data_IF_669867084450
#
_entry.id   IF_669867084450
#
_cell.length_a   1.000
_cell.length_b   1.000
_cell.length_c   1.000
_cell.angle_alpha   90.00
_cell.angle_beta   90.00
_cell.angle_gamma   90.00
#
_symmetry.space_group_name_H-M   'P 1'
#
loop_
_entity.id
_entity.type
_entity.pdbx_description
1 polymer ?
#
# COMPACT_ATOMS: atom_id res chain seq x y z
N UNK A 1 -86.17 -53.17 31.16
CA UNK A 1 -85.92 -53.10 29.54
C UNK A 1 -84.62 -51.89 29.75
N UNK A 2 -83.68 -52.03 29.48
CA UNK A 2 -82.58 -51.46 30.10
C UNK A 2 -82.08 -50.13 28.65
N UNK A 3 -81.43 -49.23 28.94
CA UNK A 3 -80.37 -48.85 27.67
C UNK A 3 -79.41 -48.38 28.49
N UNK A 4 -78.21 -48.83 28.65
CA UNK A 4 -76.69 -48.28 28.89
C UNK A 4 -76.88 -47.20 27.72
N UNK A 5 -76.35 -45.95 28.20
CA UNK A 5 -75.46 -44.35 27.38
C UNK A 5 -73.81 -44.67 27.47
N UNK A 6 -73.21 -45.22 26.77
CA UNK A 6 -71.30 -45.23 26.81
C UNK A 6 -71.08 -43.49 27.13
N UNK A 7 -70.39 -42.75 27.43
CA UNK A 7 -70.07 -41.59 27.39
C UNK A 7 -68.50 -41.94 26.84
N UNK A 8 -67.89 -41.31 25.80
CA UNK A 8 -66.90 -41.18 25.66
C UNK A 8 -66.09 -39.89 25.94
N UNK A 9 -64.84 -40.02 26.77
CA UNK A 9 -64.18 -38.91 26.97
C UNK A 9 -63.29 -38.57 26.08
N UNK A 10 -63.39 -37.42 25.27
CA UNK A 10 -61.81 -37.18 24.26
C UNK A 10 -60.44 -36.27 24.85
N UNK A 11 -59.74 -37.09 25.11
CA UNK A 11 -58.81 -36.63 26.00
C UNK A 11 -57.85 -35.77 24.86
N UNK A 12 -58.08 -34.46 24.83
CA UNK A 12 -56.97 -33.31 24.22
C UNK A 12 -55.56 -33.34 24.06
N UNK A 13 -54.77 -33.85 23.55
CA UNK A 13 -53.18 -33.83 24.08
C UNK A 13 -52.77 -32.39 23.61
N UNK A 14 -52.42 -31.49 24.67
CA UNK A 14 -51.73 -30.53 24.33
C UNK A 14 -50.24 -30.70 23.98
N UNK A 15 -49.81 -30.50 22.58
CA UNK A 15 -48.17 -30.53 22.07
C UNK A 15 -48.24 -29.30 22.34
N UNK A 16 -47.24 -28.50 23.40
CA UNK A 16 -46.46 -28.06 23.04
C UNK A 16 -44.72 -28.08 22.66
N UNK A 17 -45.01 -27.47 21.55
CA UNK A 17 -44.02 -27.79 20.71
C UNK A 17 -42.64 -26.31 21.37
N UNK A 18 -41.80 -26.99 21.99
CA UNK A 18 -40.73 -25.33 22.71
C UNK A 18 -39.94 -24.81 21.00
N UNK A 19 -40.42 -24.02 20.76
CA UNK A 19 -39.42 -23.38 19.66
C UNK A 19 -37.87 -22.89 20.49
N UNK A 20 -37.29 -23.42 20.30
CA UNK A 20 -35.76 -23.38 20.67
C UNK A 20 -35.34 -21.85 19.77
N UNK A 21 -34.91 -20.41 20.47
CA UNK A 21 -34.52 -19.85 20.42
C UNK A 21 -32.96 -19.98 20.15
N UNK A 22 -32.67 -19.95 18.43
CA UNK A 22 -31.93 -20.26 18.05
C UNK A 22 -31.03 -18.25 18.54
N UNK A 23 -30.20 -18.32 19.64
CA UNK A 23 -29.13 -17.22 19.61
C UNK A 23 -28.50 -16.57 18.79
N UNK A 24 -28.57 -15.59 18.23
CA UNK A 24 -28.20 -14.66 16.89
C UNK A 24 -26.70 -14.94 17.34
N UNK A 25 -26.09 -15.59 16.79
CA UNK A 25 -24.37 -15.99 16.93
C UNK A 25 -24.15 -14.78 16.20
N UNK A 26 -23.63 -13.68 16.74
CA UNK A 26 -22.82 -12.50 15.94
C UNK A 26 -21.58 -13.42 15.97
N UNK A 27 -21.06 -13.34 14.51
CA UNK A 27 -19.73 -13.72 13.87
C UNK A 27 -19.24 -11.61 13.66
N UNK A 28 -18.62 -11.55 14.75
CA UNK A 28 -17.78 -10.35 14.76
C UNK A 28 -16.12 -10.69 13.72
N UNK A 29 -16.38 -10.54 12.42
CA UNK A 29 -15.32 -10.71 11.74
C UNK A 29 -14.62 -9.31 12.27
N UNK A 30 -13.38 -9.92 12.13
CA UNK A 30 -12.21 -9.26 12.86
C UNK A 30 -11.52 -9.42 11.30
N UNK A 31 -11.29 -7.91 11.10
CA UNK A 31 -10.70 -8.16 9.78
C UNK A 31 -9.21 -8.11 10.22
N UNK A 32 -8.24 -8.96 8.76
CA UNK A 32 -6.84 -9.44 9.12
C UNK A 32 -5.92 -8.24 8.57
N UNK A 33 -5.20 -7.82 9.23
CA UNK A 33 -4.30 -6.71 9.03
C UNK A 33 -2.83 -7.15 8.38
N UNK A 34 -2.60 -7.09 7.40
CA UNK A 34 -1.69 -7.38 6.43
C UNK A 34 -0.87 -6.32 6.38
N UNK A 35 0.62 -6.92 6.78
CA UNK A 35 1.65 -6.10 6.80
C UNK A 35 2.74 -6.29 5.94
N UNK A 36 3.33 -5.66 5.21
CA UNK A 36 4.21 -6.01 4.14
C UNK A 36 5.47 -5.72 4.61
N UNK A 37 6.93 -6.42 4.95
CA UNK A 37 8.08 -6.03 5.86
C UNK A 37 8.93 -6.20 4.72
N UNK A 38 9.71 -5.17 4.39
CA UNK A 38 10.91 -5.54 3.56
C UNK A 38 12.21 -5.69 4.30
N UNK A 39 13.02 -6.84 4.40
CA UNK A 39 14.21 -6.52 5.18
C UNK A 39 15.57 -6.71 4.16
N UNK A 40 16.75 -5.92 4.40
CA UNK A 40 17.73 -5.34 3.35
C UNK A 40 18.57 -5.89 4.55
N UNK A 41 20.24 -5.77 4.03
CA UNK A 41 21.25 -5.57 4.55
C UNK A 41 21.94 -4.15 5.09
N UNK A 42 23.18 -4.08 5.19
CA UNK A 42 22.99 -2.73 5.95
C UNK A 42 23.76 -2.06 4.03
N UNK A 43 24.11 -2.99 2.90
CA UNK A 43 24.05 -2.30 1.50
C UNK A 43 22.97 -2.48 0.93
N UNK A 44 21.34 -2.37 1.70
CA UNK A 44 20.18 -2.39 1.11
C UNK A 44 19.89 -3.66 0.63
N UNK A 45 20.66 -4.62 -0.06
CA UNK A 45 20.09 -5.95 -1.00
C UNK A 45 19.08 -6.45 0.24
N UNK A 46 18.15 -7.05 -0.24
CA UNK A 46 17.21 -7.97 0.34
C UNK A 46 17.80 -9.24 0.70
N UNK A 47 16.86 -9.51 2.06
CA UNK A 47 17.44 -10.98 2.93
C UNK A 47 16.31 -11.69 2.36
N UNK A 48 16.38 -12.94 2.03
CA UNK A 48 15.91 -14.03 1.85
C UNK A 48 15.78 -14.87 3.08
N UNK A 49 14.91 -15.96 2.70
CA UNK A 49 15.15 -16.91 3.53
C UNK A 49 14.53 -16.94 5.11
N UNK A 50 14.24 -16.05 5.72
CA UNK A 50 13.81 -15.60 6.73
C UNK A 50 12.60 -16.63 6.78
N UNK A 51 11.91 -16.60 8.31
CA UNK A 51 11.05 -17.87 8.77
C UNK A 51 10.11 -16.76 9.59
N UNK A 52 8.79 -17.41 9.68
CA UNK A 52 7.82 -16.83 11.24
C UNK A 52 8.50 -16.42 12.60
N UNK A 53 9.41 -17.09 13.28
CA UNK A 53 10.12 -17.28 14.24
C UNK A 53 11.15 -15.81 14.20
N UNK A 54 11.43 -15.40 13.16
CA UNK A 54 12.37 -14.52 12.79
C UNK A 54 11.99 -12.83 13.26
N UNK A 55 10.53 -13.22 13.48
CA UNK A 55 9.93 -11.73 13.53
C UNK A 55 8.88 -11.70 14.98
N UNK A 56 9.31 -10.76 15.50
CA UNK A 56 8.33 -9.65 16.37
C UNK A 56 7.10 -8.77 15.76
N UNK A 57 5.96 -8.56 15.65
CA UNK A 57 4.84 -7.79 15.58
C UNK A 57 4.36 -7.14 16.37
N UNK A 58 4.12 -6.12 16.32
CA UNK A 58 3.75 -4.63 17.48
C UNK A 58 2.51 -4.05 16.94
N UNK A 59 1.63 -3.79 17.70
CA UNK A 59 0.26 -3.10 17.28
C UNK A 59 0.01 -1.85 18.71
N UNK A 60 0.64 -0.52 18.69
CA UNK A 60 1.02 0.13 19.55
C UNK A 60 1.54 -0.23 20.92
N UNK A 61 2.77 -0.89 20.51
CA UNK A 61 4.10 -1.20 21.49
C UNK A 61 3.41 -2.79 22.28
N UNK A 62 1.98 -3.20 21.77
CA UNK A 62 1.62 -4.54 22.44
C UNK A 62 2.04 -5.46 21.18
N UNK A 63 2.65 -6.58 21.82
CA UNK A 63 3.14 -7.94 20.86
C UNK A 63 1.76 -8.07 20.37
N UNK A 64 1.71 -8.95 19.30
CA UNK A 64 0.14 -9.39 18.36
C UNK A 64 1.39 -10.64 18.03
N UNK A 65 0.65 -11.75 17.91
CA UNK A 65 0.74 -13.00 16.95
C UNK A 65 0.49 -12.62 15.59
N UNK A 66 1.67 -13.40 15.24
CA UNK A 66 1.84 -13.18 13.50
C UNK A 66 -0.14 -14.86 13.47
N UNK A 67 -0.60 -14.41 12.77
CA UNK A 67 -1.44 -15.70 11.79
C UNK A 67 -1.47 -16.35 10.77
N UNK A 68 -0.61 -15.11 9.97
CA UNK A 68 -0.43 -15.62 8.19
C UNK A 68 1.03 -14.92 8.30
N UNK A 69 1.73 -15.68 7.56
CA UNK A 69 3.62 -15.95 7.10
C UNK A 69 3.35 -15.96 5.48
N UNK A 70 3.72 -15.31 5.01
CA UNK A 70 4.08 -15.71 3.55
C UNK A 70 5.74 -15.22 2.90
N UNK A 71 6.34 -15.65 2.55
CA UNK A 71 7.82 -15.66 2.05
C UNK A 71 7.42 -15.01 0.36
N UNK A 72 7.81 -14.29 0.04
CA UNK A 72 7.81 -14.04 -1.65
C UNK A 72 6.06 -14.04 -2.40
N UNK A 73 5.19 -12.82 -1.53
CA UNK A 73 4.09 -12.95 -1.42
C UNK A 73 3.73 -12.80 -3.60
N UNK A 74 2.49 -13.74 -2.93
CA UNK A 74 1.72 -14.42 -4.50
C UNK A 74 0.95 -12.91 -4.28
N UNK A 75 1.03 -12.02 -3.87
CA UNK A 75 -0.29 -10.81 -3.88
C UNK A 75 -0.13 -10.64 -5.01
N UNK A 76 -1.14 -10.02 -5.53
CA UNK A 76 -0.84 -8.82 -6.96
C UNK A 76 -0.88 -7.47 -6.82
N UNK A 77 0.20 -7.09 -7.36
CA UNK A 77 0.62 -5.55 -7.30
C UNK A 77 -0.44 -4.49 -8.37
N UNK A 78 -0.70 -3.50 -7.58
CA UNK A 78 -1.68 -2.73 -8.58
C UNK A 78 -0.79 -1.23 -8.26
N UNK A 79 0.11 -0.58 -9.32
CA UNK A 79 1.15 0.11 -9.05
C UNK A 79 0.75 1.27 -10.32
N UNK A 80 0.47 2.86 -9.27
CA UNK A 80 0.38 3.83 -10.12
C UNK A 80 1.89 4.15 -10.86
N UNK A 81 2.29 4.55 -11.77
CA UNK A 81 3.75 5.03 -12.30
C UNK A 81 3.03 6.47 -12.35
N UNK A 82 3.62 7.30 -11.34
CA UNK A 82 3.37 8.90 -11.58
C UNK A 82 4.63 9.70 -11.91
N UNK A 83 4.55 10.37 -13.42
CA UNK A 83 5.59 11.13 -13.91
C UNK A 83 5.33 12.66 -14.17
N UNK A 84 6.20 13.31 -13.48
CA UNK A 84 6.43 14.59 -13.38
C UNK A 84 6.80 15.22 -14.56
N UNK A 85 5.77 16.51 -15.04
CA UNK A 85 5.83 16.74 -16.54
C UNK A 85 5.68 18.36 -16.43
N UNK A 86 6.58 18.64 -15.42
CA UNK A 86 7.15 20.14 -14.89
C UNK A 86 8.29 20.74 -15.71
N UNK A 87 8.13 21.66 -15.45
CA UNK A 87 9.38 22.81 -16.84
C UNK A 87 10.82 22.11 -15.82
N UNK A 88 11.03 21.56 -14.88
CA UNK A 88 12.49 21.42 -14.46
C UNK A 88 12.59 20.28 -14.86
N UNK A 89 11.50 19.17 -14.97
CA UNK A 89 12.44 17.56 -15.39
C UNK A 89 12.31 17.34 -16.74
N UNK A 90 12.83 18.72 -18.27
CA UNK A 90 12.48 18.48 -19.19
C UNK A 90 13.10 18.49 -19.52
N UNK A 91 15.00 18.11 -19.22
CA UNK A 91 16.21 17.28 -19.64
C UNK A 91 16.55 16.06 -19.58
N UNK A 92 15.77 15.52 -18.52
CA UNK A 92 16.15 14.19 -18.19
C UNK A 92 14.97 13.03 -18.00
N UNK A 93 13.52 13.99 -18.88
CA UNK A 93 12.27 12.98 -18.79
C UNK A 93 12.40 11.92 -20.30
N UNK A 94 12.88 12.52 -20.66
CA UNK A 94 13.20 11.32 -21.97
C UNK A 94 14.39 9.79 -21.36
N UNK A 95 14.91 9.66 -20.40
CA UNK A 95 15.14 8.40 -19.58
C UNK A 95 14.40 8.48 -18.71
N UNK A 96 13.98 8.83 -18.44
CA UNK A 96 12.57 8.72 -17.18
C UNK A 96 11.17 8.18 -17.47
N UNK A 97 11.04 8.16 -18.97
CA UNK A 97 10.21 7.86 -19.54
C UNK A 97 10.53 6.60 -20.46
N UNK A 98 11.74 6.26 -20.21
CA UNK A 98 12.33 4.87 -20.93
C UNK A 98 12.60 4.13 -19.81
N UNK A 99 13.40 4.48 -18.61
CA UNK A 99 13.43 3.98 -17.49
C UNK A 99 11.76 3.02 -16.60
N UNK A 100 10.96 4.32 -17.08
CA UNK A 100 9.61 3.46 -16.29
C UNK A 100 8.75 2.46 -17.54
N UNK A 101 9.04 2.61 -18.82
CA UNK A 101 8.47 1.42 -20.06
C UNK A 101 9.31 0.26 -19.20
N UNK A 102 11.08 0.05 -19.59
CA UNK A 102 11.30 -1.14 -18.81
C UNK A 102 10.58 -1.53 -17.35
N UNK A 103 10.46 -0.94 -16.21
CA UNK A 103 10.57 -1.16 -15.68
C UNK A 103 8.37 -2.08 -15.59
N UNK A 104 7.26 -1.11 -16.12
CA UNK A 104 6.39 -1.79 -16.52
C UNK A 104 6.68 -3.05 -17.01
N UNK A 105 7.38 -3.16 -17.80
CA UNK A 105 7.69 -4.75 -18.40
C UNK A 105 8.03 -5.99 -17.48
N UNK A 106 9.19 -5.29 -16.98
CA UNK A 106 9.76 -5.96 -16.20
C UNK A 106 9.13 -6.60 -14.82
N UNK A 107 8.63 -5.53 -14.23
CA UNK A 107 7.81 -5.66 -12.80
C UNK A 107 6.42 -6.20 -12.73
N UNK A 108 5.87 -5.98 -14.14
CA UNK A 108 4.33 -6.90 -14.68
C UNK A 108 3.93 -8.28 -14.63
N UNK A 109 3.87 -8.62 -13.42
CA UNK A 109 3.42 -10.26 -13.97
C UNK A 109 1.91 -10.47 -14.46
N UNK A 110 1.57 -11.77 -14.92
CA UNK A 110 -0.17 -12.05 -15.15
C UNK A 110 -0.76 -11.67 -14.66
N UNK A 111 -1.06 -11.53 -13.29
CA UNK A 111 -1.83 -11.08 -11.95
C UNK A 111 -1.69 -9.60 -11.56
N UNK A 112 -1.01 -8.94 -12.11
CA UNK A 112 -0.67 -7.96 -11.84
C UNK A 112 -1.25 -6.75 -12.57
N UNK A 113 -1.35 -5.29 -12.19
CA UNK A 113 -1.80 -4.18 -13.05
C UNK A 113 -0.94 -2.81 -12.66
N UNK A 114 -1.01 -2.15 -13.68
CA UNK A 114 -0.68 -0.97 -13.45
C UNK A 114 -1.37 0.07 -14.30
N UNK A 115 -0.91 1.39 -13.93
CA UNK A 115 -1.71 2.51 -14.39
C UNK A 115 -0.67 4.01 -14.65
N UNK A 116 -0.79 4.62 -15.31
CA UNK A 116 0.37 5.61 -15.71
C UNK A 116 -0.53 6.99 -14.96
N UNK A 117 0.00 7.61 -14.40
CA UNK A 117 -0.62 9.10 -13.59
C UNK A 117 0.53 10.16 -14.42
N UNK A 118 -0.12 11.21 -15.09
CA UNK A 118 0.51 12.31 -14.96
C UNK A 118 0.42 13.70 -14.69
N UNK A 119 1.71 14.68 -13.85
CA UNK A 119 1.26 15.75 -13.27
C UNK A 119 2.29 16.77 -13.70
N UNK A 120 1.33 18.39 -13.68
CA UNK A 120 1.79 19.22 -14.04
C UNK A 120 1.14 20.32 -12.87
N UNK A 121 0.76 21.61 -13.78
CA UNK A 121 0.07 22.70 -13.23
C UNK A 121 -1.35 21.55 -12.72
N UNK A 122 -2.13 20.47 -13.03
CA UNK A 122 -2.77 19.81 -12.94
C UNK A 122 -2.17 18.40 -12.69
N UNK A 123 -3.11 17.25 -12.82
CA UNK A 123 -3.10 16.13 -12.25
C UNK A 123 -3.71 15.20 -13.33
N UNK A 124 -3.37 14.40 -14.27
CA UNK A 124 -4.22 13.06 -15.12
C UNK A 124 -4.02 11.69 -15.25
N UNK A 125 -5.21 10.82 -15.03
CA UNK A 125 -4.88 9.29 -15.27
C UNK A 125 -4.60 9.20 -16.77
N UNK A 126 -3.61 8.50 -17.00
CA UNK A 126 -3.31 8.48 -18.65
C UNK A 126 -3.81 6.76 -19.26
N UNK A 127 -3.83 5.97 -18.57
CA UNK A 127 -4.20 4.82 -19.43
C UNK A 127 -5.00 3.76 -18.42
N UNK A 128 -5.33 4.04 -17.36
CA UNK A 128 -6.34 3.41 -16.33
C UNK A 128 -5.18 2.20 -16.45
N UNK A 129 -6.03 0.85 -15.29
CA UNK A 129 -5.13 -0.21 -14.89
C UNK A 129 -5.39 -1.22 -16.22
N UNK A 130 -4.41 -1.69 -16.12
CA UNK A 130 -3.77 -2.96 -17.26
C UNK A 130 -2.76 -3.67 -16.76
N UNK A 131 -3.30 -4.86 -16.77
CA UNK A 131 -1.91 -5.81 -16.75
C UNK A 131 -1.03 -6.23 -18.11
N UNK A 132 -1.26 -5.15 -19.12
CA UNK A 132 -1.03 -5.29 -20.20
C UNK A 132 0.38 -3.94 -20.63
N UNK A 133 2.26 -4.82 -20.16
CA UNK A 133 2.67 -3.72 -20.34
C UNK A 133 2.88 -3.08 -21.92
N UNK A 134 2.42 -3.25 -23.28
CA UNK A 134 2.48 -2.47 -24.02
C UNK A 134 1.81 -1.49 -24.20
N UNK A 135 0.64 -1.04 -23.09
CA UNK A 135 -0.27 -0.13 -23.26
C UNK A 135 0.18 0.41 -22.49
N UNK A 136 0.89 0.21 -21.28
CA UNK A 136 1.34 1.04 -20.28
C UNK A 136 2.56 1.59 -20.73
N UNK A 137 3.39 1.41 -21.60
CA UNK A 137 4.50 2.28 -22.38
C UNK A 137 4.20 2.69 -23.58
N UNK A 138 2.85 2.63 -24.23
CA UNK A 138 2.31 3.05 -24.70
C UNK A 138 1.94 4.96 -24.24
N UNK A 139 0.90 4.70 -23.44
CA UNK A 139 0.44 5.94 -22.61
C UNK A 139 1.89 6.35 -21.80
N UNK A 140 2.77 5.95 -21.71
CA UNK A 140 3.94 6.62 -21.14
C UNK A 140 4.61 7.21 -22.61
N UNK A 141 4.92 6.44 -23.61
CA UNK A 141 5.23 6.81 -25.00
C UNK A 141 4.94 8.57 -25.80
N UNK A 142 3.17 8.74 -25.02
CA UNK A 142 2.54 9.76 -24.95
C UNK A 142 2.58 11.22 -24.44
N UNK A 143 3.59 10.82 -23.58
CA UNK A 143 3.65 12.20 -22.68
C UNK A 143 4.79 13.14 -23.15
N UNK A 144 4.96 14.44 -23.10
CA UNK A 144 5.78 15.33 -22.79
C UNK A 144 5.71 16.10 -22.29
N UNK A 145 6.83 16.44 -21.39
CA UNK A 145 6.84 17.89 -20.37
C UNK A 145 6.26 19.26 -20.92
N UNK A 146 6.12 19.67 -20.23
CA UNK A 146 5.23 21.26 -20.29
C UNK A 146 6.43 22.26 -19.32
N UNK A 147 6.20 23.62 -19.32
CA UNK A 147 6.12 24.92 -19.14
C UNK A 147 5.98 25.02 -17.52
N UNK A 148 4.79 24.04 -17.32
CA UNK A 148 4.05 24.61 -15.73
C UNK A 148 4.80 24.46 -14.99
N UNK A 149 3.78 24.29 -14.06
CA UNK A 149 4.15 24.35 -12.03
C UNK A 149 4.07 23.21 -12.14
N UNK A 150 4.15 22.73 -10.37
CA UNK A 150 4.10 20.92 -10.20
C UNK A 150 3.08 20.83 -9.40
N UNK A 151 2.11 20.01 -9.07
CA UNK A 151 1.10 19.30 -8.44
C UNK A 151 1.02 18.19 -7.43
N UNK A 152 1.97 18.27 -6.88
CA UNK A 152 2.71 16.81 -6.59
C UNK A 152 2.09 16.40 -5.87
N UNK A 153 1.42 17.01 -4.36
CA UNK A 153 0.59 16.12 -3.06
C UNK A 153 -0.70 15.78 -4.41
N UNK A 154 -1.03 16.67 -5.08
CA UNK A 154 -2.51 16.27 -6.03
C UNK A 154 -2.52 14.75 -6.81
N UNK A 155 -1.15 14.90 -7.22
CA UNK A 155 -0.82 13.44 -7.95
C UNK A 155 -0.62 12.36 -6.85
N UNK A 156 -0.65 12.40 -5.80
CA UNK A 156 -0.77 11.04 -4.58
C UNK A 156 -2.02 11.06 -4.26
N UNK A 157 -2.79 12.59 -4.08
CA UNK A 157 -3.94 12.04 -3.48
C UNK A 157 -4.79 11.26 -4.90
N UNK A 158 -4.84 11.72 -6.57
CA UNK A 158 -5.38 11.42 -7.62
C UNK A 158 -4.95 9.65 -7.87
N UNK A 159 -3.35 9.29 -7.22
CA UNK A 159 -3.08 8.13 -7.69
C UNK A 159 -3.55 6.96 -6.18
N UNK A 160 -3.68 7.48 -5.08
CA UNK A 160 -4.37 6.96 -3.79
C UNK A 160 -5.39 6.51 -4.51
N UNK A 161 -6.77 7.41 -4.60
CA UNK A 161 -7.94 7.27 -5.33
C UNK A 161 -8.25 6.51 -6.13
N UNK A 162 -7.52 6.18 -6.94
CA UNK A 162 -7.01 5.38 -8.59
C UNK A 162 -6.83 4.15 -7.42
N UNK A 163 -5.60 3.89 -6.91
CA UNK A 163 -5.25 2.61 -6.17
C UNK A 163 -6.77 1.95 -5.26
N UNK A 164 -7.11 2.76 -4.25
CA UNK A 164 -8.26 2.76 -3.32
C UNK A 164 -9.26 1.31 -3.80
N UNK A 165 -9.64 1.30 -4.78
CA UNK A 165 -10.79 -0.24 -5.40
C UNK A 165 -9.72 -1.05 -5.86
N UNK A 166 -8.67 -0.88 -6.20
CA UNK A 166 -7.67 -2.25 -6.52
C UNK A 166 -7.52 -3.40 -5.64
N UNK A 167 -7.42 -4.46 -5.75
CA UNK A 167 -7.05 -5.89 -5.23
C UNK A 167 -5.53 -5.96 -4.75
N UNK A 168 -4.91 -6.37 -3.93
CA UNK A 168 -3.60 -7.00 -3.29
C UNK A 168 -2.61 -5.31 -2.97
N UNK A 169 -1.42 -5.15 -3.57
CA UNK A 169 -0.32 -4.83 -3.07
C UNK A 169 -0.72 -2.98 -3.54
N UNK A 170 -1.02 -1.69 -2.86
CA UNK A 170 -0.99 -0.82 -3.77
C UNK A 170 0.63 0.08 -3.72
N UNK A 171 0.82 0.72 -4.67
CA UNK A 171 1.70 1.07 -5.00
C UNK A 171 1.97 2.25 -5.79
N UNK A 172 2.43 3.27 -4.85
CA UNK A 172 2.95 4.43 -6.47
C UNK A 172 4.19 4.35 -6.07
N UNK A 173 4.84 4.47 -7.38
CA UNK A 173 6.16 4.67 -7.86
C UNK A 173 6.21 6.35 -8.47
N UNK A 174 6.75 6.88 -8.11
CA UNK A 174 6.79 8.40 -8.40
C UNK A 174 8.12 9.32 -8.90
N UNK A 175 8.21 9.54 -9.87
CA UNK A 175 9.96 10.55 -10.45
C UNK A 175 9.27 12.07 -9.99
N UNK A 176 9.90 12.76 -9.64
CA UNK A 176 10.04 14.02 -9.31
C UNK A 176 11.03 14.56 -8.89
N UNK A 177 11.45 16.22 -8.81
CA UNK A 177 12.38 16.80 -7.99
C UNK A 177 11.87 16.69 -6.55
N UNK A 178 11.06 16.90 -6.55
CA UNK A 178 10.01 16.99 -5.32
C UNK A 178 9.61 18.27 -4.96
N UNK A 179 9.38 19.12 -6.21
CA UNK A 179 8.97 20.32 -6.13
C UNK A 179 6.91 20.75 -5.95
N UNK A 180 6.19 21.42 -4.83
CA UNK A 180 5.00 21.59 -5.52
C UNK A 180 5.27 22.80 -5.31
N UNK A 181 4.43 23.79 -6.59
CA UNK A 181 4.49 24.83 -6.89
C UNK A 181 2.76 25.44 -6.85
N UNK A 182 2.13 24.52 -7.12
CA UNK A 182 0.58 24.83 -7.36
C UNK A 182 -0.23 23.92 -6.24
N UNK A 183 -1.00 25.20 -5.57
CA UNK A 183 -1.59 25.16 -4.47
C UNK A 183 -3.01 24.16 -4.59
N UNK A 184 -3.38 23.47 -3.47
CA UNK A 184 -4.08 22.39 -3.53
C UNK A 184 -4.21 21.19 -2.28
N UNK A 185 -3.96 20.16 -2.47
CA UNK A 185 -3.72 19.44 -1.51
C UNK A 185 -2.55 19.92 -0.89
N UNK A 186 -2.82 19.58 0.56
CA UNK A 186 -1.36 19.55 1.09
C UNK A 186 -0.46 18.46 1.29
N UNK A 187 0.20 18.39 1.86
CA UNK A 187 1.31 17.41 2.20
C UNK A 187 0.67 16.47 3.40
N UNK A 188 -0.07 16.99 4.77
CA UNK A 188 -0.57 16.11 5.11
C UNK A 188 -2.06 15.40 4.91
N UNK A 189 -2.81 16.40 3.90
CA UNK A 189 -3.64 15.48 3.29
C UNK A 189 -3.16 14.36 2.53
N UNK A 190 -2.60 14.40 1.90
CA UNK A 190 -1.93 13.32 0.68
C UNK A 190 -1.10 12.18 1.78
N UNK A 191 -0.23 12.46 2.32
CA UNK A 191 -0.07 11.63 3.50
C UNK A 191 -1.24 10.70 4.34
N UNK A 192 -2.50 11.19 4.68
CA UNK A 192 -3.26 10.46 4.87
C UNK A 192 -3.98 9.59 4.48
N UNK A 193 -4.42 10.46 2.78
CA UNK A 193 -5.03 9.74 1.60
C UNK A 193 -3.95 8.49 1.94
N UNK A 194 -3.14 8.32 1.30
CA UNK A 194 -1.91 7.52 1.06
C UNK A 194 -2.25 6.16 2.08
N UNK A 195 -2.09 6.86 3.48
CA UNK A 195 -1.77 5.95 4.64
C UNK A 195 -3.55 5.35 5.07
N UNK A 196 -4.65 6.07 4.71
CA UNK A 196 -5.89 5.21 4.63
C UNK A 196 -6.18 3.95 3.93
N UNK A 197 -5.41 4.67 2.03
CA UNK A 197 -5.42 3.80 1.10
C UNK A 197 -4.71 2.29 0.99
N UNK A 198 -3.56 2.46 2.07
CA UNK A 198 -3.07 1.60 2.32
C UNK A 198 -1.70 0.89 1.05
N UNK A 199 -1.56 2.38 0.69
CA UNK A 199 -0.93 2.70 -0.61
C UNK A 199 0.58 2.90 0.37
N UNK A 200 1.59 2.01 -0.81
CA UNK A 200 3.26 2.10 -0.54
C UNK A 200 3.76 3.10 -1.52
N UNK A 201 4.79 4.23 -0.85
CA UNK A 201 4.91 5.23 -2.07
C UNK A 201 6.14 4.59 -2.17
N UNK A 202 6.99 4.55 -3.33
CA UNK A 202 8.17 4.60 -3.70
C UNK A 202 8.84 6.31 -4.30
N UNK A 203 9.11 6.78 -4.04
CA UNK A 203 10.06 8.21 -4.22
C UNK A 203 11.40 7.79 -5.08
N UNK A 204 11.40 8.29 -6.30
CA UNK A 204 12.91 8.37 -6.93
C UNK A 204 12.83 10.24 -7.43
N UNK A 205 13.92 10.35 -6.36
CA UNK A 205 14.15 11.96 -6.25
C UNK A 205 15.28 12.40 -7.86
N UNK A 206 14.63 13.04 -8.55
CA UNK A 206 15.70 13.10 -9.65
C UNK A 206 16.53 14.75 -9.35
N UNK A 207 17.39 14.44 -8.79
CA UNK A 207 18.10 15.89 -8.63
C UNK A 207 19.69 15.48 -8.79
N UNK A 208 20.33 16.26 -9.68
CA UNK A 208 21.80 16.02 -10.05
C UNK A 208 21.96 16.50 -8.82
N UNK A 209 22.63 15.35 -8.26
CA UNK A 209 23.52 15.21 -7.11
C UNK A 209 24.95 16.39 -6.87
N UNK A 210 25.49 16.60 -8.34
CA UNK A 210 26.08 17.66 -8.22
C UNK A 210 25.52 18.93 -8.26
N UNK A 211 24.56 19.33 -8.35
CA UNK A 211 23.95 20.60 -8.57
C UNK A 211 23.70 20.67 -6.77
N UNK A 212 24.20 22.20 -5.98
CA UNK A 212 24.01 22.45 -5.22
C UNK A 212 23.36 24.01 -4.58
N UNK A 213 23.08 24.21 -6.37
CA UNK A 213 21.97 25.62 -6.29
C UNK A 213 20.89 25.20 -7.13
N UNK A 214 19.82 25.46 -6.51
CA UNK A 214 18.18 25.42 -6.48
C UNK A 214 17.92 24.17 -6.73
N UNK A 215 18.30 23.61 -5.80
CA UNK A 215 17.56 22.33 -4.89
C UNK A 215 16.63 22.29 -3.98
N UNK A 216 15.52 21.77 -4.02
CA UNK A 216 14.09 21.86 -3.29
C UNK A 216 14.70 20.90 -2.25
N UNK A 217 15.18 21.59 -1.24
CA UNK A 217 15.54 20.55 0.09
C UNK A 217 14.43 20.05 0.77
N UNK A 218 13.38 21.02 0.98
CA UNK A 218 12.09 20.66 1.46
C UNK A 218 11.29 19.34 1.02
N UNK A 219 11.46 19.63 -0.96
CA UNK A 219 10.61 18.48 -1.69
C UNK A 219 10.90 17.08 -1.19
N UNK A 220 12.75 17.06 -1.15
CA UNK A 220 13.63 15.81 -1.51
C UNK A 220 12.98 16.06 0.05
N UNK A 221 12.51 16.30 0.91
CA UNK A 221 12.59 15.98 2.55
C UNK A 221 11.39 15.22 2.21
N UNK A 222 10.31 15.99 1.91
CA UNK A 222 8.87 15.79 1.75
C UNK A 222 8.90 14.05 1.04
N UNK A 223 9.57 13.71 -0.05
CA UNK A 223 9.77 12.88 -0.39
C UNK A 223 10.23 11.61 0.06
N UNK A 224 11.11 11.81 0.97
CA UNK A 224 11.55 10.88 1.40
C UNK A 224 10.54 10.23 3.02
N UNK A 225 9.75 11.11 3.43
CA UNK A 225 9.10 10.94 4.75
C UNK A 225 7.37 10.22 4.21
N UNK A 226 7.32 10.47 2.94
CA UNK A 226 5.96 9.99 2.32
C UNK A 226 6.18 8.55 1.89
N UNK A 227 7.63 8.18 1.41
CA UNK A 227 8.39 6.84 0.52
C UNK A 227 8.48 5.71 2.52
N UNK A 228 9.28 6.91 3.42
CA UNK A 228 8.93 6.22 4.79
C UNK A 228 7.93 5.94 5.86
N UNK A 229 6.47 6.93 5.60
CA UNK A 229 5.59 6.89 6.45
C UNK A 229 4.13 5.96 5.77
N UNK A 230 4.99 5.55 4.51
CA UNK A 230 3.85 4.86 3.48
C UNK A 230 4.23 2.86 3.54
N UNK A 231 5.70 3.15 4.57
CA UNK A 231 6.58 1.63 4.13
C UNK A 231 7.55 1.93 2.91
N UNK A 232 6.92 2.40 2.20
CA UNK A 232 7.76 2.29 0.51
C UNK A 232 9.49 2.86 0.84
N UNK A 233 9.98 3.69 -0.15
CA UNK A 233 11.67 3.96 -0.01
C UNK A 233 11.51 5.10 -0.89
N UNK A 234 12.67 5.79 -0.81
CA UNK A 234 13.04 7.32 -1.65
C UNK A 234 14.73 6.40 -1.97
N UNK A 235 14.51 6.68 -3.31
CA UNK A 235 16.07 7.12 -4.44
C UNK A 235 15.97 8.29 -4.75
N UNK A 236 17.75 8.38 -4.86
CA UNK A 236 18.12 9.21 -5.78
C UNK A 236 18.56 8.82 -6.95
N UNK A 237 17.84 9.09 -7.81
CA UNK A 237 19.07 8.65 -9.31
C UNK A 237 18.84 10.03 -10.22
N UNK A 238 20.17 9.62 -11.17
CA UNK A 238 20.31 10.71 -12.30
C UNK A 238 20.12 9.61 -13.69
N UNK A 239 20.21 10.64 -14.77
CA UNK A 239 19.89 9.02 -16.37
C UNK A 239 20.43 8.18 -16.15
N UNK A 240 21.85 7.93 -15.80
CA UNK A 240 22.83 6.64 -15.61
C UNK A 240 22.10 5.34 -14.58
N UNK A 241 21.57 6.10 -13.37
CA UNK A 241 21.72 5.01 -12.53
C UNK A 241 19.33 4.76 -12.75
N UNK A 242 18.43 4.84 -13.27
CA UNK A 242 17.45 5.09 -13.06
C UNK A 242 16.67 3.66 -13.60
N UNK A 243 17.46 3.04 -14.18
CA UNK A 243 16.80 1.57 -14.99
C UNK A 243 17.27 0.99 -13.43
N UNK A 244 18.90 1.04 -12.65
CA UNK A 244 18.98 0.63 -11.64
C UNK A 244 17.99 0.39 -10.43
N UNK A 245 17.82 2.05 -10.24
CA UNK A 245 16.75 2.16 -9.17
C UNK A 245 15.05 1.38 -9.45
N UNK A 246 14.98 1.20 -10.31
CA UNK A 246 13.68 0.73 -11.08
C UNK A 246 13.78 -0.86 -10.76
N UNK A 247 14.81 -1.51 -11.11
CA UNK A 247 15.49 -3.34 -10.64
C UNK A 247 15.01 -3.24 -9.52
N UNK A 248 15.78 -2.04 -8.48
CA UNK A 248 15.93 -2.03 -6.71
C UNK A 248 14.26 -2.01 -5.97
N UNK A 249 13.73 -1.48 -7.38
CA UNK A 249 12.34 -1.24 -6.61
C UNK A 249 11.48 -2.46 -6.86
N UNK A 250 11.51 -3.41 -8.00
CA UNK A 250 10.87 -4.50 -8.33
C UNK A 250 11.64 -5.52 -7.76
N UNK A 251 12.70 -5.62 -7.16
CA UNK A 251 13.62 -6.65 -6.57
C UNK A 251 12.75 -6.71 -4.69
N UNK A 252 13.22 -4.99 -4.41
CA UNK A 252 12.32 -4.87 -3.04
C UNK A 252 10.63 -5.64 -3.32
N UNK A 253 9.77 -5.29 -4.04
CA UNK A 253 8.49 -5.93 -4.51
C UNK A 253 7.91 -6.68 -4.41
N UNK A 254 8.92 -7.56 -4.27
CA UNK A 254 9.09 -9.55 -5.17
C UNK A 254 10.03 -9.93 -3.94
N UNK A 255 10.07 -9.36 -3.09
CA UNK A 255 11.04 -10.18 -1.83
C UNK A 255 10.42 -10.00 -0.65
N UNK A 256 9.13 -8.70 -0.32
CA UNK A 256 8.79 -8.58 0.80
C UNK A 256 8.49 -9.88 1.85
N UNK A 257 8.28 -10.06 2.55
CA UNK A 257 7.65 -10.75 3.32
C UNK A 257 5.42 -10.08 3.96
N UNK A 258 4.93 -11.18 3.86
CA UNK A 258 3.61 -10.57 4.44
C UNK A 258 2.91 -11.64 6.09
N UNK A 259 3.46 -10.38 6.54
CA UNK A 259 2.42 -10.95 8.23
C UNK A 259 1.20 -10.48 8.54
N UNK A 260 0.64 -11.44 8.93
CA UNK A 260 -0.71 -11.09 8.37
C UNK A 260 -1.41 -11.11 10.19
N UNK A 261 -1.87 -10.32 10.85
CA UNK A 261 -2.26 -10.72 12.51
C UNK A 261 -3.81 -10.14 12.69
N UNK A 262 -4.48 -10.54 13.61
CA UNK A 262 -5.94 -10.33 13.88
C UNK A 262 -5.54 -9.39 15.29
N UNK A 263 -5.86 -7.65 14.71
CA UNK A 263 -5.86 -6.65 15.88
C UNK A 263 -6.87 -7.22 16.47
N UNK A 264 -6.35 -6.53 18.41
CA UNK A 264 -7.03 -7.05 19.29
C UNK A 264 -8.30 -5.83 19.09
N UNK A 265 -10.16 -6.39 19.84
CA UNK A 265 -11.17 -5.50 20.03
C UNK A 265 -10.39 -4.34 20.56
N UNK A 266 -10.89 -2.99 20.48
CA UNK A 266 -10.95 -2.26 21.32
C UNK A 266 -12.75 -1.43 21.60
N UNK A 267 -12.67 -1.06 22.18
CA UNK A 267 -13.77 0.10 22.70
C UNK A 267 -13.98 0.57 21.99
N UNK A 268 -15.50 0.98 21.90
CA UNK A 268 -16.29 1.74 21.17
C UNK A 268 -15.28 3.23 20.46
N UNK A 269 -15.08 3.56 21.62
CA UNK A 269 -14.58 5.43 21.43
C UNK A 269 -13.22 5.47 20.99
N UNK A 270 -12.25 3.61 20.99
CA UNK A 270 -11.02 4.14 20.49
C UNK A 270 -11.36 3.46 18.29
N UNK A 271 -12.76 3.31 18.01
CA UNK A 271 -12.44 2.93 16.83
C UNK A 271 -12.32 4.02 15.94
N UNK A 272 -11.96 3.97 14.42
CA UNK A 272 -10.90 4.92 13.94
C UNK A 272 -9.99 5.18 14.12
N UNK A 273 -9.49 5.50 15.21
CA UNK A 273 -7.91 6.24 15.29
C UNK A 273 -6.63 5.07 14.62
N UNK A 274 -5.73 5.81 14.65
CA UNK A 274 -4.50 6.01 14.03
C UNK A 274 -3.69 4.23 14.57
N UNK A 275 -3.51 3.34 14.24
CA UNK A 275 -2.58 2.42 14.80
C UNK A 275 -1.24 2.12 14.50
N UNK A 276 -0.69 2.60 15.25
CA UNK A 276 1.04 2.06 15.18
C UNK A 276 1.09 0.48 14.52
N UNK A 277 2.47 0.78 13.80
CA UNK A 277 2.75 -1.00 13.39
C UNK A 277 4.29 -0.73 13.71
N UNK A 278 4.89 -1.94 14.59
CA UNK A 278 6.29 -2.24 14.54
C UNK A 278 7.01 -3.00 14.39
N UNK A 279 7.48 -3.74 13.30
CA UNK A 279 8.24 -4.70 13.30
C UNK A 279 9.79 -5.06 13.37
N UNK A 280 10.20 -5.72 14.03
CA UNK A 280 11.93 -6.33 14.60
C UNK A 280 12.08 -7.25 14.05
N UNK A 281 13.51 -7.64 14.54
CA UNK A 281 13.54 -8.95 14.04
C UNK A 281 13.91 -9.23 15.73
N UNK A 282 13.38 -10.92 16.59
CA UNK A 282 13.06 -12.00 17.09
C UNK A 282 14.84 -11.14 17.69
N UNK A 283 15.58 -11.80 16.96
CA UNK A 283 17.05 -12.05 17.60
C UNK A 283 18.13 -10.55 17.48
N UNK A 284 18.34 -9.77 18.59
CA UNK A 284 19.10 -8.59 18.58
C UNK A 284 20.24 -8.54 17.80
N UNK A 285 20.94 -9.66 17.51
CA UNK A 285 22.08 -9.98 16.48
C UNK A 285 21.47 -9.37 15.10
N UNK A 286 20.78 -9.97 14.81
CA UNK A 286 19.97 -9.66 13.43
C UNK A 286 19.31 -8.15 13.34
N UNK A 287 18.62 -7.46 14.59
CA UNK A 287 18.18 -6.46 14.29
C UNK A 287 19.38 -5.02 14.13
N UNK A 288 20.29 -5.53 14.84
CA UNK A 288 21.77 -4.79 14.52
C UNK A 288 22.13 -4.98 12.92
N UNK A 289 22.55 -6.10 12.24
CA UNK A 289 22.59 -6.39 10.99
C UNK A 289 21.59 -5.78 9.85
N UNK A 290 20.33 -5.91 9.95
CA UNK A 290 19.50 -5.61 9.03
C UNK A 290 18.65 -4.94 9.31
N UNK A 291 17.87 -4.28 8.39
CA UNK A 291 17.70 -3.40 8.35
C UNK A 291 15.58 -3.59 7.92
N UNK A 292 14.80 -3.80 8.40
CA UNK A 292 13.27 -4.04 8.50
C UNK A 292 12.63 -2.64 8.42
N UNK A 293 11.69 -2.85 7.29
CA UNK A 293 10.61 -1.69 6.87
C UNK A 293 9.00 -2.29 7.06
N UNK A 294 8.63 -1.27 7.19
CA UNK A 294 6.94 -1.61 7.01
C UNK A 294 6.28 -0.24 7.07
N UNK A 295 5.18 -0.29 6.77
CA UNK A 295 3.98 0.39 6.98
C UNK A 295 4.57 1.27 8.72
N UNK A 296 4.36 2.61 8.88
CA UNK A 296 4.62 2.93 10.49
C UNK A 296 3.03 2.50 11.01
N UNK A 297 1.93 2.16 10.72
CA UNK A 297 0.65 1.99 10.81
C UNK A 297 -0.80 1.94 10.02
N UNK A 298 -1.79 2.37 10.76
CA UNK A 298 -2.94 2.38 9.96
C UNK A 298 -4.17 2.80 10.50
N UNK A 299 -5.27 3.39 9.43
CA UNK A 299 -6.55 3.65 10.59
C UNK A 299 -7.41 2.58 10.60
N UNK A 300 -8.08 2.34 11.62
CA UNK A 300 -8.98 1.50 11.79
C UNK A 300 -10.35 1.77 11.39
N UNK A 301 -10.62 1.15 10.41
CA UNK A 301 -12.10 1.09 10.14
C UNK A 301 -13.30 0.86 11.07
N UNK A 302 -13.83 2.34 11.13
CA UNK A 302 -14.83 2.26 12.11
C UNK A 302 -15.55 1.08 11.61
N UNK A 303 -16.25 -0.08 12.26
CA UNK A 303 -17.07 -1.27 12.03
C UNK A 303 -18.37 -0.65 11.53
N UNK A 304 -18.99 -0.97 10.21
CA UNK A 304 -20.03 -0.71 9.33
C UNK A 304 -20.86 -1.63 9.92
#
# INVERSE_FOLDING_TARGET
MSRLAAGLALGALLSTTAMAQQEPTFHVDVPLVNVFVSVTDKAGAPIGGLTKDDFQLFENDKAQTIAVFERDTSAPLAIVLALDLSGSVYKDFAAEQQAAQHFAKDVLRPQDRADVVAFADGTREVTGFTGEAKRIASGLSGLHPGTGGTAFYSSISLSSGLLRPEHGRRVLVMISDGDNTVNGVSYEDALDEAVRDEVMIYSIIDVPVAASAGRDLAGEHAMITLAEQTGGRAYYADQASLDQVFHRIADDLRTQYLLGYYPRKRAPEEQGGFRSIAVKMSNAQNNAKYSVRNRPGYYASAAR
#
